data_IF_287646964739
#
_entry.id   IF_287646964739
#
_cell.length_a   1.000
_cell.length_b   1.000
_cell.length_c   1.000
_cell.angle_alpha   90.00
_cell.angle_beta   90.00
_cell.angle_gamma   90.00
#
_symmetry.space_group_name_H-M   'P 1'
#
loop_
_entity.id
_entity.type
_entity.pdbx_description
1 polymer ?
#
# COMPACT_ATOMS: atom_id res chain seq x y z
N UNK A 1 7.15 -12.85 22.89
CA UNK A 1 8.05 -11.65 22.24
C UNK A 1 8.48 -11.77 20.56
N UNK A 2 7.14 -11.22 20.30
CA UNK A 2 7.28 -11.59 18.31
C UNK A 2 7.87 -10.33 18.19
N UNK A 3 9.23 -10.19 17.37
CA UNK A 3 9.57 -9.08 16.69
C UNK A 3 9.14 -8.34 15.86
N UNK A 4 8.51 -7.30 15.89
CA UNK A 4 7.71 -6.12 15.27
C UNK A 4 8.70 -5.19 14.75
N UNK A 5 9.87 -6.24 13.76
CA UNK A 5 10.74 -5.26 12.93
C UNK A 5 9.45 -4.55 11.99
N UNK A 6 10.05 -3.25 11.96
CA UNK A 6 9.16 -1.96 11.17
C UNK A 6 8.11 -1.39 12.10
N UNK A 7 8.90 -0.25 12.61
CA UNK A 7 7.70 1.31 12.37
C UNK A 7 8.70 2.46 12.92
N UNK A 8 10.11 2.32 13.12
CA UNK A 8 10.90 2.96 13.24
C UNK A 8 12.07 3.66 12.77
N UNK A 9 12.73 4.69 12.34
CA UNK A 9 13.98 4.62 12.08
C UNK A 9 14.52 4.93 13.82
N UNK A 10 15.17 3.27 14.48
CA UNK A 10 14.96 3.84 15.59
C UNK A 10 16.95 4.42 15.75
N UNK A 11 17.41 5.35 15.84
CA UNK A 11 18.64 6.09 15.85
C UNK A 11 19.58 5.72 16.93
N UNK A 12 19.96 4.64 16.96
CA UNK A 12 20.86 4.19 18.08
C UNK A 12 22.27 4.86 18.08
N UNK A 13 22.38 5.77 18.95
CA UNK A 13 24.09 6.13 19.38
C UNK A 13 24.79 5.67 20.13
N UNK A 14 26.01 4.55 19.41
CA UNK A 14 26.64 3.95 20.26
C UNK A 14 28.04 4.58 20.57
N UNK A 15 28.82 4.50 21.79
CA UNK A 15 29.68 5.07 21.96
C UNK A 15 31.03 4.03 21.26
N UNK A 16 31.74 4.62 19.97
CA UNK A 16 32.93 4.20 19.42
C UNK A 16 33.52 5.22 19.12
N UNK A 17 35.20 5.34 19.67
CA UNK A 17 36.07 6.03 19.98
C UNK A 17 36.41 7.48 18.92
N UNK A 18 36.18 6.68 17.70
CA UNK A 18 36.39 7.68 16.90
C UNK A 18 34.89 8.70 16.24
N UNK A 19 33.78 8.27 16.27
CA UNK A 19 32.54 9.10 16.10
C UNK A 19 32.26 10.03 17.57
N UNK A 20 32.51 9.70 18.38
CA UNK A 20 32.54 9.97 19.53
C UNK A 20 32.85 11.79 20.03
N UNK A 21 34.07 12.08 19.23
CA UNK A 21 33.69 13.71 19.32
C UNK A 21 33.06 14.46 18.49
N UNK A 22 32.64 13.81 17.28
CA UNK A 22 31.55 15.10 16.74
C UNK A 22 29.95 15.14 17.10
N UNK A 23 29.35 13.97 18.00
CA UNK A 23 28.09 14.03 18.80
C UNK A 23 28.31 14.82 19.60
N UNK A 24 28.80 14.70 20.39
CA UNK A 24 28.76 15.72 21.70
C UNK A 24 28.49 17.29 21.12
N UNK A 25 28.62 17.49 19.98
CA UNK A 25 29.26 18.92 19.60
C UNK A 25 27.96 19.15 18.57
N UNK A 26 27.18 17.99 18.24
CA UNK A 26 25.73 17.91 17.39
C UNK A 26 24.52 18.25 18.19
N UNK A 27 23.91 19.78 17.39
CA UNK A 27 22.74 20.08 17.86
C UNK A 27 21.41 18.82 16.93
N UNK A 28 20.50 19.30 17.26
CA UNK A 28 19.53 18.13 17.03
C UNK A 28 19.10 18.70 15.80
N UNK A 29 19.27 19.69 14.87
CA UNK A 29 19.23 19.91 13.41
C UNK A 29 20.56 19.03 12.75
N UNK A 30 21.86 18.74 13.16
CA UNK A 30 22.34 18.28 13.11
C UNK A 30 22.38 16.30 12.50
N UNK A 31 21.66 16.09 13.75
CA UNK A 31 21.35 14.27 13.95
C UNK A 31 20.13 14.53 13.07
N UNK A 32 18.99 15.68 12.64
CA UNK A 32 17.67 15.43 12.14
C UNK A 32 18.49 15.23 10.51
N UNK A 33 19.06 16.50 10.42
CA UNK A 33 19.70 16.51 8.60
C UNK A 33 20.43 15.54 8.28
N UNK A 34 21.45 14.65 9.20
CA UNK A 34 22.22 13.71 9.16
C UNK A 34 20.70 12.33 8.77
N UNK A 35 19.65 12.14 9.46
CA UNK A 35 18.92 10.94 8.91
C UNK A 35 17.90 11.24 7.92
N UNK A 36 17.49 12.73 7.58
CA UNK A 36 17.06 12.83 6.29
C UNK A 36 17.68 12.91 4.71
N UNK A 37 19.18 13.25 4.93
CA UNK A 37 19.96 12.94 3.93
C UNK A 37 20.28 10.79 3.88
N UNK A 38 20.46 10.66 4.84
CA UNK A 38 20.40 9.09 4.71
C UNK A 38 19.61 8.53 4.24
N UNK A 39 18.38 9.05 4.22
CA UNK A 39 16.66 8.23 3.75
C UNK A 39 16.19 9.01 2.73
N UNK A 40 17.08 10.02 1.96
CA UNK A 40 16.52 10.56 1.06
C UNK A 40 15.55 11.88 1.09
N UNK A 41 14.98 12.37 2.33
CA UNK A 41 14.00 12.63 2.58
C UNK A 41 14.02 14.39 2.66
N UNK A 42 13.68 14.93 1.76
CA UNK A 42 13.49 16.50 1.47
C UNK A 42 12.46 16.99 2.19
N UNK A 43 11.04 16.39 2.48
CA UNK A 43 10.04 17.15 3.02
C UNK A 43 10.23 16.93 4.43
N UNK A 44 11.17 17.29 4.90
CA UNK A 44 11.66 17.70 6.52
C UNK A 44 10.63 18.06 7.05
N UNK A 45 9.67 18.97 7.43
CA UNK A 45 8.86 20.05 8.00
C UNK A 45 7.47 18.97 8.28
N UNK A 46 7.29 17.50 7.74
CA UNK A 46 6.41 16.85 8.43
C UNK A 46 7.05 16.04 9.58
N UNK A 47 8.34 15.97 9.83
CA UNK A 47 8.61 14.93 11.21
C UNK A 47 9.86 15.87 11.91
N UNK A 48 10.18 15.18 12.93
CA UNK A 48 10.71 15.16 14.10
C UNK A 48 11.56 14.59 14.40
N UNK A 49 12.41 14.41 15.64
CA UNK A 49 12.88 13.33 16.59
C UNK A 49 12.31 13.40 17.48
N UNK A 50 11.51 12.43 18.05
CA UNK A 50 11.17 11.85 19.40
C UNK A 50 11.95 11.08 20.84
N UNK A 51 11.80 11.15 21.52
CA UNK A 51 12.47 10.95 22.81
C UNK A 51 11.82 10.76 24.12
N UNK A 52 12.26 9.90 24.95
CA UNK A 52 11.34 9.59 26.58
C UNK A 52 12.36 10.59 27.28
N UNK A 53 11.82 11.62 28.27
CA UNK A 53 12.46 12.27 29.32
C UNK A 53 11.65 12.11 30.24
N UNK A 54 12.01 11.11 31.26
CA UNK A 54 11.76 11.09 32.53
C UNK A 54 10.38 10.54 32.47
N UNK A 55 9.87 9.69 31.73
CA UNK A 55 8.64 8.81 31.42
C UNK A 55 7.40 9.80 30.56
N UNK A 56 8.02 10.96 29.79
CA UNK A 56 6.92 11.69 29.34
C UNK A 56 7.36 11.83 27.45
N UNK A 57 6.87 12.04 26.66
CA UNK A 57 7.31 12.33 25.44
C UNK A 57 8.06 13.79 24.99
N UNK A 58 8.95 13.71 24.52
CA UNK A 58 9.50 15.12 24.44
C UNK A 58 10.12 14.59 22.85
N UNK A 59 10.53 16.02 22.13
CA UNK A 59 10.62 15.91 20.53
C UNK A 59 12.13 17.12 20.83
N UNK A 60 12.97 16.71 19.87
CA UNK A 60 14.12 17.42 19.95
C UNK A 60 14.53 18.77 19.48
N UNK A 61 14.70 19.37 20.27
CA UNK A 61 15.07 21.26 19.39
C UNK A 61 16.21 20.96 18.51
N UNK A 62 16.32 21.56 17.36
CA UNK A 62 16.91 21.74 16.31
C UNK A 62 17.77 22.61 16.40
N UNK A 63 17.48 23.62 17.20
CA UNK A 63 19.02 24.77 17.90
C UNK A 63 19.75 24.02 19.11
N UNK A 64 19.21 23.60 19.97
CA UNK A 64 19.84 23.14 20.82
C UNK A 64 21.05 21.46 20.82
N UNK A 65 21.93 21.46 21.47
CA UNK A 65 22.54 20.41 21.29
C UNK A 65 22.17 18.80 21.81
N UNK A 66 22.15 17.92 21.24
CA UNK A 66 21.39 16.91 21.39
C UNK A 66 21.62 16.18 22.84
N UNK A 67 22.94 16.55 23.44
CA UNK A 67 23.29 16.41 25.08
C UNK A 67 22.76 17.30 25.89
N UNK A 68 22.63 18.73 25.32
CA UNK A 68 21.84 19.10 26.56
C UNK A 68 20.63 18.27 26.89
N UNK A 69 19.24 18.41 26.00
CA UNK A 69 18.30 17.75 26.29
C UNK A 69 18.06 16.51 27.60
N UNK A 70 17.29 16.71 28.32
CA UNK A 70 17.30 15.62 29.56
C UNK A 70 16.84 14.02 29.01
N UNK A 71 17.56 13.23 27.60
CA UNK A 71 17.43 12.45 26.82
C UNK A 71 18.06 11.08 27.99
N UNK A 72 17.22 9.88 27.71
CA UNK A 72 18.00 8.81 28.39
C UNK A 72 19.83 8.59 28.62
N UNK A 73 20.32 8.45 29.61
CA UNK A 73 21.81 8.26 29.18
C UNK A 73 22.42 6.58 29.22
N UNK A 74 21.67 5.95 29.59
CA UNK A 74 21.09 4.75 29.16
C UNK A 74 21.41 4.60 28.43
N UNK A 75 22.82 3.93 27.42
CA UNK A 75 23.26 3.33 26.13
C UNK A 75 22.26 2.34 25.64
N UNK A 76 22.17 2.14 24.01
CA UNK A 76 22.31 3.27 23.46
C UNK A 76 21.12 4.19 23.36
N UNK A 77 21.61 5.52 23.31
CA UNK A 77 20.95 7.05 23.17
C UNK A 77 19.69 6.34 21.98
N UNK A 78 18.06 6.45 22.48
CA UNK A 78 17.31 6.22 21.58
C UNK A 78 16.80 7.50 21.03
N UNK A 79 16.51 7.69 19.49
CA UNK A 79 15.36 8.34 19.35
C UNK A 79 14.64 8.06 18.01
N UNK A 80 13.29 8.36 17.87
CA UNK A 80 12.11 8.03 16.81
C UNK A 80 12.30 9.01 15.93
N UNK A 81 12.13 8.50 14.45
CA UNK A 81 12.23 9.47 13.51
C UNK A 81 10.86 9.47 13.31
N UNK A 82 9.78 10.40 13.26
CA UNK A 82 8.02 10.44 13.12
C UNK A 82 7.87 11.56 12.47
N UNK A 83 6.93 11.41 11.94
CA UNK A 83 5.74 12.62 11.46
C UNK A 83 5.01 13.31 12.99
N UNK A 84 5.65 14.55 13.36
CA UNK A 84 5.17 15.64 13.99
C UNK A 84 3.94 16.43 13.47
N UNK A 85 3.74 16.87 12.25
CA UNK A 85 2.91 17.35 11.72
C UNK A 85 2.19 16.34 9.94
N UNK A 86 0.70 16.45 10.33
CA UNK A 86 0.16 16.48 9.83
C UNK A 86 -0.50 17.21 8.74
N UNK A 87 -0.21 16.90 6.73
CA UNK A 87 -1.10 17.29 6.00
C UNK A 87 -2.64 17.48 6.29
N UNK A 88 -2.98 18.71 5.61
CA UNK A 88 -4.39 18.93 5.80
C UNK A 88 -4.96 17.89 4.67
N UNK A 89 -4.11 17.84 2.88
CA UNK A 89 -4.61 16.86 2.45
C UNK A 89 -3.35 15.72 1.86
N UNK A 90 -3.62 14.51 2.24
CA UNK A 90 -2.54 13.79 2.04
C UNK A 90 -1.15 13.84 0.36
N UNK A 91 -2.69 13.71 -0.21
CA UNK A 91 -2.36 13.57 -1.93
C UNK A 91 -1.46 14.65 -2.25
N UNK A 92 -2.62 15.95 -2.23
CA UNK A 92 -1.66 17.33 -2.59
C UNK A 92 -0.77 17.60 -1.70
N UNK A 93 -0.11 17.58 -0.58
CA UNK A 93 1.04 17.49 0.10
C UNK A 93 2.11 16.65 0.32
N UNK A 94 2.16 15.69 -0.37
CA UNK A 94 2.81 14.57 -0.22
C UNK A 94 3.67 14.55 -1.37
N UNK A 95 4.91 14.54 -1.71
CA UNK A 95 5.74 14.55 -2.98
C UNK A 95 6.47 13.30 -3.11
N UNK A 96 7.24 13.41 -2.20
CA UNK A 96 8.33 12.23 -1.95
C UNK A 96 7.30 10.69 -1.43
N UNK A 97 7.53 9.62 -2.66
CA UNK A 97 7.29 8.23 -1.98
C UNK A 97 8.25 7.85 -0.63
N UNK A 98 8.90 8.29 -0.51
CA UNK A 98 9.53 8.16 0.93
C UNK A 98 8.68 8.98 2.33
N UNK A 99 8.03 10.21 1.74
CA UNK A 99 7.77 10.82 2.78
C UNK A 99 5.90 10.50 3.39
N UNK A 100 5.18 9.56 2.32
CA UNK A 100 3.84 9.06 2.27
C UNK A 100 4.16 7.87 3.17
N UNK A 101 5.56 6.89 2.52
CA UNK A 101 5.80 5.80 2.84
C UNK A 101 5.81 5.81 4.89
N UNK A 102 6.30 6.47 5.23
CA UNK A 102 6.53 6.76 6.62
C UNK A 102 5.38 7.41 7.02
N UNK A 103 4.79 7.90 6.93
CA UNK A 103 4.11 8.41 7.30
C UNK A 103 2.02 7.38 7.29
N UNK A 104 2.64 6.41 6.01
CA UNK A 104 1.61 5.31 6.02
C UNK A 104 1.76 4.31 7.56
N UNK A 105 3.31 4.22 7.36
CA UNK A 105 3.62 2.89 8.86
C UNK A 105 3.00 3.60 10.25
N UNK A 106 3.40 5.04 10.50
CA UNK A 106 2.92 5.57 11.58
C UNK A 106 1.34 5.58 11.69
N UNK A 107 0.65 6.15 10.97
CA UNK A 107 -0.70 5.98 10.67
C UNK A 107 -1.46 4.23 11.25
N UNK A 108 -0.52 3.10 10.29
CA UNK A 108 -1.24 2.06 10.05
C UNK A 108 -0.79 1.81 11.53
N UNK A 109 0.09 1.81 12.11
CA UNK A 109 0.52 1.86 14.09
C UNK A 109 -0.32 2.52 14.74
N UNK A 110 -0.75 3.24 14.68
CA UNK A 110 -1.63 4.09 15.56
C UNK A 110 -2.80 3.74 15.23
N UNK A 111 -3.15 3.20 14.39
CA UNK A 111 -4.75 2.57 14.37
C UNK A 111 -4.45 1.01 14.64
N UNK A 112 -4.06 0.50 14.61
CA UNK A 112 -4.06 -0.83 15.14
C UNK A 112 -3.63 -1.15 16.19
N UNK A 113 -2.82 -0.20 16.99
CA UNK A 113 -2.35 0.25 18.46
C UNK A 113 -3.73 0.99 19.31
N UNK A 114 -5.09 1.38 18.04
CA UNK A 114 -5.88 1.75 18.88
C UNK A 114 -5.74 3.24 19.52
N UNK A 115 -5.04 3.60 19.28
CA UNK A 115 -4.25 5.61 19.15
C UNK A 115 -5.15 6.22 18.25
N UNK A 116 -5.53 5.82 17.22
CA UNK A 116 -7.15 6.68 16.46
C UNK A 116 -7.75 5.18 16.05
N UNK A 117 -9.19 5.94 16.39
CA UNK A 117 -10.23 5.10 16.64
C UNK A 117 -10.57 4.80 14.83
N UNK A 118 -10.48 3.71 14.07
CA UNK A 118 -11.19 3.56 13.17
C UNK A 118 -12.44 2.42 13.30
N UNK A 119 -13.45 2.91 12.17
CA UNK A 119 -14.48 2.04 12.34
C UNK A 119 -14.37 0.70 11.50
N UNK A 120 -15.27 -0.33 11.81
CA UNK A 120 -14.48 -2.00 11.20
C UNK A 120 -14.86 -2.04 9.47
N UNK A 121 -15.44 -1.07 8.80
CA UNK A 121 -16.14 -1.08 7.16
C UNK A 121 -14.39 -0.17 7.14
N UNK A 122 -14.33 0.57 7.57
CA UNK A 122 -12.60 0.82 7.00
C UNK A 122 -11.76 0.00 7.35
N UNK A 123 -11.59 -0.59 8.95
CA UNK A 123 -10.37 -0.85 8.82
C UNK A 123 -10.00 -2.41 7.95
N UNK A 124 -11.18 -2.84 7.76
CA UNK A 124 -11.33 -3.60 6.39
C UNK A 124 -10.51 -3.33 5.10
N UNK A 125 -11.16 -2.84 4.67
CA UNK A 125 -11.10 -1.70 3.38
C UNK A 125 -9.73 -1.59 3.84
N UNK A 126 -8.91 -0.71 4.53
CA UNK A 126 -7.86 0.18 4.98
C UNK A 126 -6.12 -1.35 5.39
N UNK A 127 -6.83 -2.57 5.83
CA UNK A 127 -6.54 -3.52 6.09
C UNK A 127 -5.84 -4.38 4.64
N UNK A 128 -6.59 -4.03 3.74
CA UNK A 128 -6.54 -4.75 2.26
C UNK A 128 -5.86 -3.82 1.29
N UNK A 129 -6.15 -2.73 1.72
CA UNK A 129 -4.74 -1.51 0.82
C UNK A 129 -3.30 -1.92 1.27
N UNK A 130 -3.51 -2.49 2.74
CA UNK A 130 -1.78 -2.97 3.81
C UNK A 130 -1.43 -3.72 3.13
N UNK A 131 -1.88 -5.02 2.78
CA UNK A 131 -2.04 -6.21 2.08
C UNK A 131 -1.78 -5.91 0.35
N UNK A 132 -1.69 -4.87 -0.18
CA UNK A 132 -2.03 -4.53 -1.02
C UNK A 132 -0.29 -4.07 -1.81
N UNK A 133 0.08 -2.81 -0.59
CA UNK A 133 1.23 -2.31 -0.39
C UNK A 133 2.31 -3.28 -0.50
N UNK A 134 1.90 -4.27 0.70
CA UNK A 134 3.26 -4.93 1.24
C UNK A 134 3.43 -6.72 0.34
N UNK A 135 2.33 -6.93 -0.71
CA UNK A 135 2.58 -8.16 -1.11
C UNK A 135 2.27 -8.36 -2.89
N UNK A 136 1.70 -6.85 -3.22
CA UNK A 136 1.88 -6.68 -4.27
C UNK A 136 0.41 -6.98 -4.93
N UNK A 137 0.30 -7.31 -5.92
CA UNK A 137 -1.24 -7.98 -6.54
C UNK A 137 -1.36 -9.09 -6.61
N UNK A 138 -2.68 -9.54 -5.81
CA UNK A 138 -3.43 -10.89 -5.17
C UNK A 138 -2.97 -11.49 -6.52
N UNK A 139 -2.69 -13.20 -6.51
CA UNK A 139 -2.60 -13.97 -6.90
C UNK A 139 -3.18 -15.23 -6.56
N UNK A 140 -4.38 -16.24 -6.98
CA UNK A 140 -4.81 -17.25 -6.09
C UNK A 140 -3.73 -18.66 -5.92
N UNK A 141 -2.98 -18.49 -7.11
CA UNK A 141 -2.03 -19.51 -7.05
C UNK A 141 -0.72 -19.51 -5.89
N UNK A 142 -0.24 -18.39 -5.91
CA UNK A 142 0.81 -17.96 -4.64
C UNK A 142 -0.43 -17.51 -3.23
N UNK A 143 -1.10 -16.70 -3.32
CA UNK A 143 -1.80 -16.69 -2.14
C UNK A 143 -2.36 -17.96 -1.80
N UNK A 144 -2.23 -18.25 -0.54
CA UNK A 144 -3.29 -19.75 -0.38
C UNK A 144 -3.64 -19.45 1.42
N UNK A 145 -4.54 -19.73 1.41
CA UNK A 145 -5.53 -19.45 2.97
C UNK A 145 -4.01 -20.18 3.96
N UNK A 146 -4.15 -18.75 4.79
CA UNK A 146 -3.42 -19.02 5.75
C UNK A 146 -1.89 -17.93 5.55
N UNK A 147 -1.88 -17.09 4.40
CA UNK A 147 -0.87 -16.37 4.21
C UNK A 147 -0.89 -15.14 5.11
N UNK A 148 -2.14 -14.65 5.71
CA UNK A 148 -2.07 -13.42 6.30
C UNK A 148 -2.11 -13.75 7.93
N UNK A 149 -2.07 -14.85 8.13
CA UNK A 149 -2.11 -15.31 9.57
C UNK A 149 -1.05 -15.16 10.32
N UNK A 150 -0.04 -14.61 10.32
CA UNK A 150 0.92 -13.42 10.83
C UNK A 150 0.76 -12.30 10.80
N UNK A 151 0.25 -11.62 9.84
CA UNK A 151 -0.09 -10.24 10.17
C UNK A 151 -0.93 -9.67 10.94
N UNK A 152 -0.65 -8.68 11.68
CA UNK A 152 -1.49 -7.55 12.41
C UNK A 152 -2.46 -6.63 11.70
N UNK A 153 -3.53 -7.36 11.03
CA UNK A 153 -4.42 -6.54 10.06
C UNK A 153 -5.41 -5.30 10.54
N UNK A 154 -6.15 -5.79 11.80
CA UNK A 154 -7.15 -5.35 12.37
C UNK A 154 -7.12 -4.77 14.10
N UNK A 155 -7.40 -3.56 14.19
CA UNK A 155 -7.67 -3.57 15.83
C UNK A 155 -8.13 -4.68 16.62
N UNK A 156 -7.99 -4.62 17.74
CA UNK A 156 -8.43 -5.75 18.62
C UNK A 156 -9.89 -5.71 18.80
N UNK A 157 -10.18 -5.05 19.18
CA UNK A 157 -11.64 -4.11 19.61
C UNK A 157 -12.48 -4.11 17.99
N UNK A 158 -12.00 -4.39 16.98
CA UNK A 158 -12.74 -5.16 15.87
C UNK A 158 -12.77 -6.29 15.65
N UNK A 159 -11.84 -6.63 16.05
CA UNK A 159 -11.80 -8.50 16.07
C UNK A 159 -12.78 -8.83 17.06
N UNK A 160 -12.86 -8.39 17.88
CA UNK A 160 -13.96 -8.71 19.62
C UNK A 160 -15.35 -8.07 19.40
N UNK A 161 -15.36 -7.07 17.84
CA UNK A 161 -16.67 -6.93 17.96
C UNK A 161 -17.48 -7.86 17.25
N UNK A 162 -16.82 -9.16 16.32
CA UNK A 162 -17.38 -9.71 15.95
C UNK A 162 -16.99 -11.26 15.91
N UNK A 163 -18.01 -11.99 15.70
CA UNK A 163 -18.00 -13.35 16.16
C UNK A 163 -16.73 -14.08 15.00
N UNK A 164 -16.05 -13.87 14.20
CA UNK A 164 -15.25 -14.09 13.39
C UNK A 164 -14.29 -14.60 13.68
N UNK A 165 -13.97 -15.96 12.86
CA UNK A 165 -12.39 -16.52 13.20
C UNK A 165 -11.90 -15.44 12.60
N UNK A 166 -9.95 -16.00 12.74
CA UNK A 166 -9.39 -15.13 12.16
C UNK A 166 -9.14 -15.41 10.31
N UNK A 167 -9.98 -16.95 10.23
CA UNK A 167 -9.79 -17.26 8.47
C UNK A 167 -10.99 -16.36 7.92
N UNK A 168 -12.09 -16.33 8.58
CA UNK A 168 -13.14 -15.35 7.92
C UNK A 168 -12.35 -14.10 7.77
N UNK A 169 -11.87 -13.47 8.81
CA UNK A 169 -11.32 -12.29 8.48
C UNK A 169 -10.12 -12.39 7.14
N UNK A 170 -9.56 -13.13 7.06
CA UNK A 170 -8.72 -13.18 6.37
C UNK A 170 -9.57 -13.09 4.58
N UNK A 171 -10.61 -14.22 4.65
CA UNK A 171 -11.27 -14.03 3.44
C UNK A 171 -11.93 -12.88 3.05
N UNK A 172 -12.60 -12.25 4.27
CA UNK A 172 -13.27 -10.47 4.04
C UNK A 172 -12.16 -9.73 3.49
N UNK A 173 -10.72 -9.79 3.91
CA UNK A 173 -9.59 -8.77 3.53
C UNK A 173 -9.51 -9.09 2.03
N UNK A 174 -9.06 -10.67 1.94
CA UNK A 174 -8.66 -11.11 0.72
C UNK A 174 -9.54 -10.65 -0.48
N UNK A 175 -10.73 -10.84 -0.05
CA UNK A 175 -11.55 -10.60 -0.89
C UNK A 175 -11.64 -8.80 -1.79
N UNK A 176 -11.33 -8.50 -0.95
CA UNK A 176 -11.10 -6.63 -1.29
C UNK A 176 -9.76 -6.39 -1.34
N UNK A 177 -8.95 -7.44 -1.62
CA UNK A 177 -7.17 -7.01 -1.79
C UNK A 177 -7.21 -7.50 -3.01
N UNK A 178 -8.33 -8.45 -3.64
CA UNK A 178 -8.10 -9.17 -5.37
C UNK A 178 -8.66 -7.77 -6.40
N UNK A 179 -9.50 -6.70 -5.56
CA UNK A 179 -10.17 -5.75 -6.13
C UNK A 179 -9.11 -4.53 -6.39
N UNK A 180 -8.06 -4.78 -5.71
CA UNK A 180 -7.05 -3.46 -5.86
C UNK A 180 -5.71 -4.14 -6.68
N UNK A 181 -6.18 -5.09 -7.44
CA UNK A 181 -5.16 -5.53 -9.01
C UNK A 181 -4.76 -4.62 -9.67
N UNK A 182 -3.59 -4.57 -9.82
CA UNK A 182 -3.18 -3.25 -10.95
C UNK A 182 -2.51 -2.04 -10.00
N UNK A 183 -2.80 -2.22 -8.88
CA UNK A 183 -2.40 -0.79 -7.83
C UNK A 183 -1.03 -0.89 -7.43
N UNK A 184 -0.19 0.13 -7.76
CA UNK A 184 1.31 0.02 -7.55
C UNK A 184 1.17 0.36 -6.02
N UNK A 185 2.13 -0.09 -5.19
CA UNK A 185 2.68 -0.37 -3.86
C UNK A 185 2.27 1.34 -3.03
N UNK A 186 3.13 2.52 -4.11
CA UNK A 186 2.91 3.90 -3.33
C UNK A 186 1.11 4.08 -3.52
N UNK A 187 0.77 3.47 -4.97
CA UNK A 187 -1.02 4.30 -4.93
C UNK A 187 -1.51 3.54 -3.72
N UNK A 188 -1.46 2.36 -3.23
CA UNK A 188 -1.85 1.81 -2.17
C UNK A 188 -2.15 1.94 -0.92
N UNK A 189 -0.27 2.37 -0.64
CA UNK A 189 -0.43 3.24 0.68
C UNK A 189 -1.15 4.84 0.56
N UNK A 190 -1.01 5.44 -0.77
CA UNK A 190 -1.78 7.23 -0.64
C UNK A 190 -3.63 6.65 -0.46
N UNK A 191 -3.97 5.57 -1.21
CA UNK A 191 -5.39 4.88 -0.48
C UNK A 191 -5.70 4.88 1.00
N UNK A 192 -4.82 4.55 1.27
CA UNK A 192 -4.95 3.73 2.78
C UNK A 192 -4.82 5.57 3.61
N UNK A 193 -4.32 6.17 3.10
CA UNK A 193 -3.92 7.47 3.82
C UNK A 193 -4.81 8.41 3.75
N UNK A 194 -5.61 8.49 2.19
CA UNK A 194 -7.23 8.74 1.82
C UNK A 194 -8.09 9.04 2.84
N UNK A 195 -7.93 7.32 3.00
CA UNK A 195 -9.27 7.01 4.21
C UNK A 195 -8.99 6.99 5.60
N UNK A 196 -7.77 7.40 5.48
CA UNK A 196 -7.20 7.57 7.65
C UNK A 196 -7.31 9.31 7.69
N UNK A 197 -7.11 10.13 6.95
CA UNK A 197 -7.29 11.42 7.31
C UNK A 197 -8.79 12.00 7.19
N UNK A 198 -9.19 11.45 7.13
CA UNK A 198 -10.99 11.82 7.58
C UNK A 198 -11.63 10.98 8.74
N UNK A 199 -10.17 10.09 9.34
CA UNK A 199 -10.97 9.76 10.85
C UNK A 199 -10.80 10.75 11.67
N UNK A 200 -11.63 11.21 12.51
CA UNK A 200 -11.82 12.09 13.57
C UNK A 200 -10.70 12.16 14.54
N UNK A 201 -9.84 11.51 14.56
CA UNK A 201 -8.69 11.10 15.51
C UNK A 201 -7.41 11.52 14.55
N UNK A 202 -7.70 11.52 13.25
CA UNK A 202 -6.34 11.51 12.57
C UNK A 202 -5.94 12.62 12.80
N UNK A 203 -4.13 12.85 13.14
CA UNK A 203 -3.16 13.89 12.80
C UNK A 203 -3.73 14.86 14.93
N UNK A 204 -3.98 14.49 15.97
CA UNK A 204 -5.00 15.26 16.62
C UNK A 204 -3.79 15.08 17.69
N UNK A 205 -3.53 15.73 18.21
CA UNK A 205 -2.47 15.73 19.59
C UNK A 205 -3.20 16.06 20.49
N UNK A 206 -3.76 15.44 21.63
CA UNK A 206 -4.41 15.00 22.69
C UNK A 206 -3.69 15.25 24.32
N UNK A 207 -4.80 16.21 24.82
CA UNK A 207 -3.59 17.00 26.02
C UNK A 207 -4.62 16.84 27.35
N UNK A 208 -4.76 16.32 28.20
CA UNK A 208 -5.69 16.89 29.04
C UNK A 208 -5.69 18.04 30.25
N UNK A 209 -6.61 18.86 29.92
CA UNK A 209 -7.14 20.24 30.44
C UNK A 209 -7.90 20.61 31.48
N UNK A 210 -7.90 21.69 32.09
CA UNK A 210 -8.84 22.07 33.01
C UNK A 210 -9.33 23.33 32.99
N UNK A 211 -10.17 23.57 32.92
CA UNK A 211 -10.91 25.34 32.61
C UNK A 211 -11.21 25.66 33.54
N UNK A 212 -10.95 27.06 34.12
CA UNK A 212 -11.35 28.00 35.06
C UNK A 212 -12.80 27.75 36.13
N UNK A 213 -12.95 26.95 35.67
CA UNK A 213 -14.36 26.32 36.37
C UNK A 213 -13.87 25.03 37.23
N UNK A 214 -12.83 24.53 36.93
CA UNK A 214 -12.04 22.94 37.52
C UNK A 214 -12.60 22.27 36.42
N UNK A 215 -13.14 22.17 35.48
CA UNK A 215 -13.72 21.05 34.64
C UNK A 215 -12.61 20.27 34.04
N UNK A 216 -12.94 18.97 34.14
CA UNK A 216 -11.50 18.46 32.84
C UNK A 216 -11.98 18.23 31.59
N UNK A 217 -11.27 18.84 30.60
CA UNK A 217 -11.27 18.58 29.52
C UNK A 217 -10.02 18.05 28.91
N UNK A 218 -10.59 17.64 27.11
CA UNK A 218 -9.60 17.38 26.10
C UNK A 218 -8.74 18.52 25.51
N UNK A 219 -7.37 19.20 25.01
CA UNK A 219 -7.29 19.46 24.16
C UNK A 219 -6.60 18.86 22.85
N UNK A 220 -7.48 18.86 22.00
CA UNK A 220 -6.72 18.65 20.76
C UNK A 220 -6.23 19.71 20.09
N UNK A 221 -4.69 19.47 19.15
CA UNK A 221 -4.05 20.32 18.83
C UNK A 221 -3.63 19.33 17.19
N UNK A 222 -4.37 19.98 16.06
CA UNK A 222 -4.19 19.35 14.55
C UNK A 222 -3.77 20.76 13.55
N UNK A 223 -4.10 20.26 12.18
CA UNK A 223 -3.30 20.68 11.15
C UNK A 223 -4.79 21.90 10.99
N UNK A 224 -5.60 21.61 11.51
CA UNK A 224 -6.84 22.43 11.11
C UNK A 224 -7.02 23.84 12.55
N UNK A 225 -6.59 23.10 13.78
CA UNK A 225 -6.77 24.36 14.33
C UNK A 225 -6.21 23.47 16.15
N UNK A 226 -7.05 23.97 16.83
CA UNK A 226 -7.48 23.69 18.33
C UNK A 226 -8.79 23.39 18.51
N UNK A 227 -8.82 22.07 19.64
CA UNK A 227 -10.74 21.63 19.58
C UNK A 227 -10.59 21.21 20.84
N UNK A 228 -11.76 21.38 21.99
CA UNK A 228 -11.89 21.24 22.70
C UNK A 228 -12.93 20.08 22.94
N UNK A 229 -12.79 19.09 23.86
CA UNK A 229 -13.51 17.79 23.95
C UNK A 229 -14.23 17.19 25.30
N UNK A 230 -15.24 16.93 25.27
CA UNK A 230 -14.89 16.03 26.65
C UNK A 230 -14.29 14.60 26.62
N UNK A 231 -13.72 14.15 28.13
CA UNK A 231 -12.45 13.02 28.63
C UNK A 231 -13.31 12.13 27.83
N UNK A 232 -14.44 11.81 27.79
CA UNK A 232 -15.71 10.63 27.68
C UNK A 232 -15.53 10.80 25.93
N UNK A 233 -15.54 11.52 25.35
CA UNK A 233 -15.77 11.95 23.46
C UNK A 233 -14.72 12.68 23.03
N UNK A 234 -14.03 11.73 22.87
CA UNK A 234 -12.56 12.11 21.39
C UNK A 234 -12.65 12.34 20.15
N UNK A 235 -13.98 11.94 20.00
CA UNK A 235 -14.26 12.26 18.64
C UNK A 235 -15.14 13.16 17.84
N UNK A 236 -15.92 13.91 18.39
CA UNK A 236 -16.49 14.87 18.75
C UNK A 236 -16.16 16.35 19.41
N UNK A 237 -15.97 17.27 18.61
CA UNK A 237 -15.26 18.26 19.40
C UNK A 237 -16.10 19.35 19.73
N UNK A 238 -16.36 19.41 21.35
CA UNK A 238 -17.64 21.07 21.42
C UNK A 238 -17.15 22.54 21.16
N UNK A 239 -15.93 22.85 21.38
CA UNK A 239 -15.39 23.87 20.33
C UNK A 239 -14.48 23.60 20.08
N UNK A 240 -14.28 24.36 18.96
CA UNK A 240 -13.20 24.38 17.48
C UNK A 240 -12.64 25.94 17.50
N UNK A 241 -11.20 26.04 17.60
CA UNK A 241 -10.32 27.56 17.42
C UNK A 241 -10.08 27.18 16.09
N UNK A 242 -10.69 27.60 15.16
CA UNK A 242 -9.52 27.29 13.31
C UNK A 242 -8.21 28.20 13.69
N UNK A 243 -7.11 27.91 12.59
CA UNK A 243 -5.75 28.75 13.29
C UNK A 243 -6.20 29.94 12.27
N UNK A 244 -7.10 30.44 10.94
CA UNK A 244 -7.58 31.55 10.90
C UNK A 244 -8.66 32.37 11.71
N UNK A 245 -8.89 31.68 12.88
CA UNK A 245 -9.71 32.27 13.70
C UNK A 245 -8.79 33.15 15.50
N UNK A 246 -7.22 32.79 15.68
CA UNK A 246 -6.70 32.93 16.37
C UNK A 246 -5.84 33.68 16.50
N UNK A 247 -6.14 34.89 17.39
CA UNK A 247 -5.03 36.20 17.12
C UNK A 247 -3.60 35.45 17.65
N UNK A 248 -3.79 34.65 18.52
CA UNK A 248 -2.05 35.17 19.62
C UNK A 248 -2.39 33.95 20.79
N UNK A 249 -1.62 32.97 20.91
CA UNK A 249 -1.52 31.84 21.58
C UNK A 249 -0.46 32.17 22.59
N UNK A 250 -1.02 32.07 24.01
CA UNK A 250 0.38 32.17 25.12
C UNK A 250 0.01 31.30 26.47
N UNK A 251 1.13 31.55 26.99
CA UNK A 251 1.02 30.45 28.20
C UNK A 251 1.76 31.14 29.67
N UNK A 252 1.14 31.88 31.07
CA UNK A 252 1.82 32.07 32.08
C UNK A 252 1.56 30.99 33.07
N UNK A 253 2.87 30.23 33.22
CA UNK A 253 3.20 29.09 34.60
C UNK A 253 1.70 27.95 34.04
N UNK A 254 1.09 28.00 34.82
CA UNK A 254 -0.12 27.18 34.20
C UNK A 254 -1.10 27.02 33.64
N UNK A 255 -1.50 28.36 33.25
CA UNK A 255 -2.45 29.50 32.31
C UNK A 255 -2.40 29.21 30.95
N UNK A 256 -2.50 28.82 30.65
CA UNK A 256 -2.27 28.70 28.81
C UNK A 256 -4.06 29.84 28.11
N UNK A 257 -3.59 30.50 27.39
CA UNK A 257 -4.74 31.49 26.94
C UNK A 257 -4.65 31.36 25.36
N UNK A 258 -5.78 31.26 24.89
CA UNK A 258 -5.77 31.49 23.51
C UNK A 258 -6.79 32.57 22.87
N UNK A 259 -6.07 33.64 22.44
CA UNK A 259 -7.14 34.46 22.18
C UNK A 259 -7.26 34.96 20.82
N UNK A 260 -8.79 34.93 20.37
CA UNK A 260 -9.55 34.88 19.31
C UNK A 260 -9.26 36.00 18.52
N UNK A 261 -9.06 36.34 17.10
CA UNK A 261 -9.21 37.28 16.18
C UNK A 261 -10.32 38.00 16.25
N UNK A 262 -11.58 38.03 16.24
CA UNK A 262 -12.26 38.76 16.84
C UNK A 262 -12.13 39.40 18.58
N UNK A 263 -12.11 40.48 18.43
CA UNK A 263 -11.85 41.01 19.85
C UNK A 263 -13.14 41.05 20.64
N UNK A 264 -14.78 40.53 19.97
CA UNK A 264 -15.62 40.42 20.99
C UNK A 264 -15.55 38.96 21.60
N UNK A 265 -14.77 38.31 21.10
CA UNK A 265 -15.03 36.69 21.09
C UNK A 265 -13.65 36.47 22.81
N UNK A 266 -14.48 36.55 23.51
CA UNK A 266 -13.88 36.27 25.30
C UNK A 266 -12.59 35.29 24.70
N UNK A 267 -11.69 35.64 25.57
CA UNK A 267 -10.31 34.81 25.48
C UNK A 267 -10.45 33.71 26.28
N UNK A 268 -10.40 32.19 26.08
CA UNK A 268 -10.59 31.00 26.20
C UNK A 268 -9.21 31.07 27.03
N UNK A 269 -9.36 30.22 28.14
CA UNK A 269 -8.14 30.32 29.58
C UNK A 269 -8.04 28.61 29.59
N UNK A 270 -7.02 28.12 30.27
CA UNK A 270 -7.40 26.67 30.59
C UNK A 270 -5.82 26.46 31.63
N UNK A 271 -5.63 25.57 32.10
CA UNK A 271 -4.83 24.91 32.77
C UNK A 271 -4.44 23.38 32.34
N UNK A 272 -2.93 23.78 32.55
CA UNK A 272 -2.47 22.03 32.26
C UNK A 272 -1.89 21.12 33.52
N UNK A 273 -1.54 19.94 33.63
CA UNK A 273 -1.04 19.55 34.54
C UNK A 273 0.20 19.60 35.27
N UNK A 274 1.22 19.90 33.98
CA UNK A 274 2.57 20.63 33.85
C UNK A 274 2.80 21.53 33.32
N UNK A 275 4.21 22.29 33.54
CA UNK A 275 4.54 23.87 33.13
C UNK A 275 5.17 22.86 31.34
N UNK A 276 6.17 21.56 31.67
CA UNK A 276 6.63 20.54 30.26
C UNK A 276 5.24 20.83 28.92
N UNK A 277 3.92 20.13 29.67
CA UNK A 277 3.04 20.23 28.48
C UNK A 277 2.51 21.48 27.93
N UNK A 278 2.36 22.72 28.98
CA UNK A 278 2.39 23.72 27.94
C UNK A 278 3.34 23.94 27.22
N UNK A 279 4.59 23.95 27.34
CA UNK A 279 5.82 24.19 26.33
C UNK A 279 5.37 23.51 25.27
N UNK A 280 5.04 22.24 25.35
CA UNK A 280 4.68 20.93 24.24
C UNK A 280 3.76 21.54 23.50
N UNK A 281 2.45 21.89 24.06
CA UNK A 281 0.91 22.38 23.49
C UNK A 281 1.71 23.60 22.51
N UNK A 282 2.11 24.49 23.04
CA UNK A 282 2.71 25.54 22.15
C UNK A 282 3.57 25.49 21.24
N UNK A 283 4.56 24.62 21.23
CA UNK A 283 5.45 24.27 20.42
C UNK A 283 4.74 23.54 19.29
N UNK A 284 3.63 22.90 19.21
CA UNK A 284 2.69 22.02 18.22
C UNK A 284 1.97 22.84 17.62
N UNK A 285 1.41 24.32 18.53
CA UNK A 285 0.44 24.96 17.97
C UNK A 285 1.61 25.86 17.05
N UNK A 286 2.51 26.27 17.42
CA UNK A 286 3.56 27.39 16.18
C UNK A 286 3.62 26.25 15.08
N UNK A 287 4.61 25.47 15.08
CA UNK A 287 4.36 24.50 14.18
C UNK A 287 3.46 23.86 12.86
N UNK A 288 1.73 23.79 14.00
CA UNK A 288 0.45 23.52 12.81
C UNK A 288 0.10 24.75 12.08
N UNK A 289 0.59 26.18 12.74
CA UNK A 289 -0.08 27.58 12.71
C UNK A 289 1.13 27.70 11.10
N UNK A 290 2.49 27.79 11.13
CA UNK A 290 3.32 28.07 9.99
C UNK A 290 3.29 26.94 9.08
N UNK A 291 2.78 25.72 9.33
CA UNK A 291 2.32 25.05 8.06
C UNK A 291 1.11 25.28 7.27
N UNK A 292 0.19 25.32 8.44
CA UNK A 292 -1.55 26.18 7.76
C UNK A 292 -1.25 27.71 6.86
N UNK A 293 -0.56 28.38 7.76
CA UNK A 293 -0.19 29.59 6.80
C UNK A 293 0.86 29.75 5.49
N UNK A 294 1.96 28.34 5.33
CA UNK A 294 2.66 28.13 4.51
C UNK A 294 1.68 27.50 3.29
N UNK A 295 0.33 26.88 3.57
CA UNK A 295 -0.15 25.90 2.64
C UNK A 295 -1.32 27.21 1.96
N UNK A 296 -1.44 28.40 2.41
CA UNK A 296 -2.00 29.29 1.68
C UNK A 296 -1.53 30.58 1.00
N UNK A 297 -0.01 30.31 1.17
CA UNK A 297 0.91 31.17 0.22
C UNK A 297 1.15 29.96 -0.89
N UNK A 298 1.72 30.59 -2.49
CA UNK A 298 2.70 30.06 -3.01
C UNK A 298 3.56 29.07 -2.68
N UNK A 299 3.61 28.39 -3.57
CA UNK A 299 4.62 27.07 -3.21
C UNK A 299 6.49 27.83 -3.50
N UNK A 300 7.06 27.59 -2.65
CA UNK A 300 8.49 28.08 -2.62
C UNK A 300 8.70 27.02 -3.79
N UNK A 301 10.18 28.02 -4.69
CA UNK A 301 10.39 27.56 -6.19
C UNK A 301 10.96 25.94 -5.81
N UNK A 302 11.59 25.64 -4.24
CA UNK A 302 12.12 24.55 -4.22
C UNK A 302 10.70 23.34 -4.47
N UNK A 303 9.92 23.42 -3.52
CA UNK A 303 8.20 22.69 -3.59
C UNK A 303 7.94 22.27 -4.54
N UNK A 304 7.57 23.54 -6.00
CA UNK A 304 7.29 23.78 -7.09
C UNK A 304 8.16 22.62 -8.25
N UNK A 305 9.38 22.61 -7.93
CA UNK A 305 10.54 21.71 -8.54
C UNK A 305 10.94 20.25 -8.20
N UNK A 306 10.19 20.10 -6.87
CA UNK A 306 10.31 19.00 -6.29
C UNK A 306 8.37 18.41 -6.91
N UNK A 307 7.40 18.82 -6.84
CA UNK A 307 6.70 17.81 -7.56
C UNK A 307 6.45 18.24 -8.95
N UNK A 308 7.24 18.42 -9.73
CA UNK A 308 7.87 18.54 -11.07
C UNK A 308 8.50 17.96 -11.16
N UNK A 309 9.85 17.05 -10.39
CA UNK A 309 10.23 16.04 -11.02
C UNK A 309 9.72 14.87 -10.23
N UNK A 310 8.82 14.94 -9.45
CA UNK A 310 8.01 13.92 -8.60
C UNK A 310 7.06 13.63 -9.93
N UNK A 311 6.74 14.53 -11.12
CA UNK A 311 5.47 14.28 -11.70
C UNK A 311 5.99 13.41 -13.00
N UNK A 312 7.17 13.95 -13.28
CA UNK A 312 7.82 13.55 -14.40
C UNK A 312 8.66 11.86 -14.13
N UNK A 313 9.25 12.11 -13.10
CA UNK A 313 9.81 10.36 -12.33
C UNK A 313 8.20 9.79 -12.14
N UNK A 314 7.00 9.59 -11.92
CA UNK A 314 5.51 9.08 -11.84
C UNK A 314 5.36 8.40 -13.02
N UNK A 315 4.91 9.68 -14.54
CA UNK A 315 4.83 9.25 -15.83
C UNK A 315 5.73 8.23 -16.23
N UNK A 316 7.30 8.85 -16.26
CA UNK A 316 8.22 7.67 -16.50
C UNK A 316 8.24 6.08 -16.16
N UNK A 317 7.71 5.89 -14.94
CA UNK A 317 7.35 4.80 -14.01
C UNK A 317 6.08 4.16 -14.68
N UNK A 318 5.11 5.08 -15.06
CA UNK A 318 3.87 4.40 -15.63
C UNK A 318 3.96 3.66 -16.94
N UNK A 319 4.46 4.87 -18.02
CA UNK A 319 5.16 4.39 -18.99
C UNK A 319 5.90 3.18 -19.27
N UNK A 320 6.83 2.92 -18.39
CA UNK A 320 7.59 2.09 -18.61
C UNK A 320 6.38 0.61 -17.95
N UNK A 321 6.09 0.59 -16.69
CA UNK A 321 5.08 -0.26 -16.05
C UNK A 321 4.13 -0.45 -17.74
N UNK A 322 3.25 0.45 -18.29
CA UNK A 322 2.68 0.24 -19.41
C UNK A 322 3.12 -0.87 -20.41
N UNK A 323 4.59 -0.65 -21.02
CA UNK A 323 5.41 -1.35 -21.86
C UNK A 323 5.95 -2.44 -21.36
N UNK A 324 6.08 -2.68 -19.90
CA UNK A 324 6.32 -4.47 -19.12
C UNK A 324 5.09 -4.90 -19.38
N UNK A 325 3.62 -4.36 -19.18
CA UNK A 325 2.43 -5.02 -19.64
C UNK A 325 2.04 -5.81 -20.10
N UNK A 326 2.32 -4.98 -21.76
CA UNK A 326 2.44 -5.42 -22.94
C UNK A 326 3.16 -6.57 -23.35
N UNK A 327 4.44 -6.20 -23.25
CA UNK A 327 5.68 -7.04 -23.61
C UNK A 327 5.03 -8.85 -22.73
N UNK A 328 4.73 -8.58 -21.67
CA UNK A 328 4.09 -9.86 -20.85
C UNK A 328 2.94 -10.34 -21.36
N UNK A 329 1.64 -9.71 -21.62
CA UNK A 329 0.54 -9.81 -22.55
C UNK A 329 1.39 -10.73 -24.11
N UNK A 330 1.64 -9.84 -24.58
CA UNK A 330 2.23 -10.74 -26.00
C UNK A 330 3.03 -11.72 -25.77
N UNK A 331 3.88 -11.81 -24.59
CA UNK A 331 4.09 -13.26 -24.47
C UNK A 331 3.49 -14.49 -24.32
N UNK A 332 2.48 -13.93 -23.46
CA UNK A 332 1.39 -14.96 -22.70
C UNK A 332 0.33 -15.09 -23.79
N UNK A 333 0.00 -14.12 -25.03
CA UNK A 333 -0.65 -14.52 -26.39
C UNK A 333 0.16 -15.36 -27.20
N UNK A 334 2.24 -15.33 -27.14
CA UNK A 334 2.49 -16.33 -27.71
C UNK A 334 2.72 -17.42 -27.43
N UNK A 335 2.44 -17.64 -26.43
CA UNK A 335 2.39 -19.25 -25.44
C UNK A 335 1.41 -19.74 -25.65
N UNK A 336 0.40 -19.21 -25.94
CA UNK A 336 -1.22 -19.59 -25.79
C UNK A 336 -1.48 -20.15 -26.94
N UNK A 337 -0.80 -19.27 -28.51
CA UNK A 337 -0.90 -20.00 -29.52
C UNK A 337 -0.21 -20.87 -30.07
N UNK A 338 1.07 -21.23 -29.61
CA UNK A 338 2.46 -22.55 -29.69
C UNK A 338 1.25 -23.30 -29.41
N UNK A 339 0.71 -23.34 -27.87
CA UNK A 339 0.24 -24.66 -26.97
C UNK A 339 -1.02 -24.99 -28.48
N UNK A 340 -1.89 -23.75 -28.41
CA UNK A 340 -2.95 -24.34 -29.38
C UNK A 340 -2.24 -24.99 -30.97
N UNK A 341 -1.25 -24.23 -31.04
CA UNK A 341 -0.41 -25.21 -32.76
C UNK A 341 0.23 -26.53 -32.00
N UNK A 342 0.60 -26.61 -30.93
CA UNK A 342 1.04 -28.28 -30.76
C UNK A 342 -0.07 -29.13 -30.91
N UNK A 343 -1.48 -28.48 -30.06
CA UNK A 343 -2.39 -29.83 -29.87
C UNK A 343 -3.13 -29.73 -31.48
N UNK A 344 -2.91 -29.00 -32.19
CA UNK A 344 -3.78 -28.97 -33.72
C UNK A 344 -2.59 -30.39 -34.49
N UNK A 345 -0.92 -29.94 -33.80
CA UNK A 345 0.02 -30.86 -34.74
C UNK A 345 -0.46 -32.14 -34.65
N UNK A 346 -0.55 -32.62 -33.00
CA UNK A 346 -0.61 -33.76 -32.37
C UNK A 346 -2.04 -34.59 -32.94
N UNK A 347 -3.22 -33.72 -33.36
CA UNK A 347 -4.53 -34.01 -34.26
C UNK A 347 -4.28 -34.19 -35.55
N UNK A 348 -3.02 -33.91 -36.17
CA UNK A 348 -2.96 -34.11 -37.52
C UNK A 348 -2.23 -35.30 -37.67
N UNK A 349 -1.54 -35.42 -36.81
CA UNK A 349 -0.37 -36.67 -36.69
C UNK A 349 -1.24 -38.03 -36.14
N UNK A 350 -2.27 -37.92 -35.33
CA UNK A 350 -3.22 -38.83 -35.32
C UNK A 350 -4.11 -39.04 -36.49
N UNK A 351 -4.50 -38.33 -37.45
CA UNK A 351 -5.38 -38.35 -38.21
C UNK A 351 -4.44 -38.73 -39.56
N UNK A 352 -3.15 -38.54 -39.75
CA UNK A 352 -2.36 -38.99 -40.81
C UNK A 352 -2.01 -40.69 -40.40
N UNK A 353 -1.98 -40.84 -39.33
CA UNK A 353 -1.81 -42.11 -38.52
C UNK A 353 -3.04 -43.19 -38.94
N UNK A 354 -3.88 -42.51 -38.76
CA UNK A 354 -5.29 -44.05 -39.10
C UNK A 354 -5.42 -43.53 -41.22
N UNK A 355 -5.35 -42.92 -41.13
CA UNK A 355 -5.27 -42.56 -42.89
C UNK A 355 -4.40 -43.65 -43.26
N UNK A 356 -3.32 -44.07 -42.45
CA UNK A 356 -2.13 -44.63 -43.43
C UNK A 356 -2.75 -46.54 -43.14
N UNK A 357 -2.50 -46.27 -41.74
CA UNK A 357 -3.53 -47.70 -41.60
C UNK A 357 -4.77 -47.79 -42.11
N UNK A 358 -5.52 -47.12 -42.75
CA UNK A 358 -6.53 -47.57 -43.46
C UNK A 358 -6.14 -48.42 -44.76
N UNK A 359 -5.17 -47.19 -45.33
CA UNK A 359 -4.46 -47.20 -46.88
C UNK A 359 -3.84 -48.69 -46.78
N UNK A 360 -3.06 -48.86 -45.78
CA UNK A 360 -2.69 -50.53 -45.38
C UNK A 360 -3.40 -51.79 -45.77
N UNK A 361 -4.49 -51.44 -44.80
CA UNK A 361 -5.61 -52.28 -44.82
C UNK A 361 -6.25 -52.56 -46.32
N UNK A 362 -6.64 -51.72 -46.72
CA UNK A 362 -6.73 -51.40 -48.06
C UNK A 362 -6.09 -52.39 -49.54
N UNK A 363 -4.39 -51.99 -49.05
CA UNK A 363 -3.68 -52.48 -50.17
C UNK A 363 -3.54 -53.66 -49.61
N UNK A 364 -3.43 -54.38 -48.22
CA UNK A 364 -3.92 -55.72 -48.13
C UNK A 364 -5.02 -56.63 -48.78
N UNK A 365 -6.27 -55.85 -48.42
CA UNK A 365 -7.47 -56.23 -49.00
C UNK A 365 -7.36 -56.37 -50.36
N UNK A 366 -6.89 -55.70 -51.44
CA UNK A 366 -6.73 -55.74 -52.57
C UNK A 366 -5.36 -56.57 -53.05
N UNK A 367 -4.58 -56.74 -52.31
CA UNK A 367 -3.62 -57.89 -52.64
C UNK A 367 -4.33 -59.28 -52.55
N UNK A 368 -5.38 -59.18 -51.61
CA UNK A 368 -6.07 -60.97 -51.10
C UNK A 368 -6.67 -60.73 -51.94
N UNK A 369 -7.55 -59.84 -52.87
CA UNK A 369 -8.71 -60.36 -53.42
C UNK A 369 -7.85 -60.43 -54.91
N UNK A 370 -6.81 -60.13 -55.38
CA UNK A 370 -6.31 -59.77 -56.53
C UNK A 370 -5.88 -61.54 -56.43
N UNK A 371 -5.15 -61.71 -55.51
CA UNK A 371 -4.52 -63.61 -55.12
C UNK A 371 -5.69 -64.16 -55.30
N UNK A 372 -7.01 -63.83 -54.58
CA UNK A 372 -8.11 -65.17 -54.76
C UNK A 372 -8.56 -65.34 -55.87
N UNK A 373 -8.81 -63.68 -56.71
CA UNK A 373 -9.05 -64.04 -58.26
C UNK A 373 -8.57 -64.50 -59.30
N UNK A 374 -6.97 -64.23 -59.43
CA UNK A 374 -5.95 -64.86 -59.78
C UNK A 374 -5.82 -66.82 -59.20
N UNK A 375 -6.54 -67.22 -58.56
CA UNK A 375 -6.81 -68.48 -58.08
C UNK A 375 -8.32 -69.35 -58.67
N UNK A 376 -8.74 -68.42 -58.39
CA UNK A 376 -10.78 -68.56 -59.06
C UNK A 376 -11.03 -68.67 -60.31
N UNK A 377 -10.57 -67.34 -61.15
CA UNK A 377 -10.60 -67.46 -62.39
C UNK A 377 -10.06 -68.28 -63.59
N UNK A 378 -9.07 -68.87 -63.29
CA UNK A 378 -8.59 -69.94 -64.31
C UNK A 378 -9.61 -71.38 -63.67
N UNK A 379 -10.38 -71.34 -62.96
CA UNK A 379 -10.99 -72.49 -62.91
C UNK A 379 -12.61 -72.42 -63.55
N UNK A 380 -12.95 -71.45 -63.56
CA UNK A 380 -13.93 -70.40 -64.01
C UNK A 380 -13.83 -70.46 -65.87
N UNK A 381 -12.80 -70.55 -65.84
CA UNK A 381 -12.42 -70.53 -67.66
C UNK A 381 -11.97 -72.00 -67.94
N UNK A 382 -12.48 -73.24 -67.14
CA UNK A 382 -11.98 -74.25 -67.39
C UNK A 382 -13.59 -75.02 -67.23
N UNK A 383 -14.52 -74.60 -67.14
CA UNK A 383 -16.17 -74.67 -67.34
C UNK A 383 -16.79 -74.57 -68.61
N UNK A 384 -16.05 -73.71 -69.45
CA UNK A 384 -16.78 -72.87 -70.16
C UNK A 384 -15.94 -72.88 -71.55
N UNK A 385 -15.20 -74.05 -71.93
CA UNK A 385 -14.82 -74.73 -73.26
C UNK A 385 -15.38 -75.96 -73.74
N UNK A 386 -16.78 -76.18 -73.74
CA UNK A 386 -17.31 -76.74 -74.44
C UNK A 386 -18.46 -76.00 -74.91
N UNK A 387 -18.51 -75.59 -75.95
CA UNK A 387 -19.83 -74.59 -76.83
C UNK A 387 -19.48 -73.73 -78.02
N UNK A 388 -19.33 -73.92 -78.94
CA UNK A 388 -19.52 -72.78 -79.83
C UNK A 388 -20.54 -72.27 -80.20
N UNK A 389 -20.50 -71.20 -80.66
CA UNK A 389 -20.84 -69.96 -82.14
C UNK A 389 -21.99 -69.22 -81.88
N UNK A 390 -21.47 -68.06 -82.34
CA UNK A 390 -22.39 -67.12 -83.10
C UNK A 390 -22.92 -66.50 -81.70
N UNK A 391 -22.99 -64.70 -82.34
CA UNK A 391 -22.99 -63.94 -83.35
C UNK A 391 -22.30 -62.42 -82.54
N UNK A 392 -22.02 -61.68 -83.72
CA UNK A 392 -21.71 -60.59 -83.47
C UNK A 392 -23.18 -59.86 -83.62
N UNK A 393 -22.83 -58.34 -82.09
CA UNK A 393 -23.59 -57.12 -82.83
C UNK A 393 -22.77 -55.97 -82.11
N UNK A 394 -22.62 -54.78 -83.03
CA UNK A 394 -21.67 -53.61 -82.34
C UNK A 394 -23.14 -52.64 -81.02
N UNK A 395 -22.37 -52.34 -80.52
CA UNK A 395 -23.02 -50.84 -80.20
C UNK A 395 -21.68 -50.07 -79.27
N UNK A 396 -21.57 -48.55 -79.78
CA UNK A 396 -20.73 -47.51 -79.81
C UNK A 396 -20.87 -47.02 -78.65
N UNK A 397 -19.05 -46.05 -78.13
CA UNK A 397 -18.60 -45.39 -77.30
C UNK A 397 -19.68 -43.94 -77.16
N UNK A 398 -19.83 -43.58 -75.58
CA UNK A 398 -20.25 -42.60 -75.13
C UNK A 398 -20.74 -42.82 -73.65
N UNK A 399 -20.12 -42.51 -72.49
CA UNK A 399 -20.37 -41.47 -72.07
C UNK A 399 -19.62 -41.61 -70.51
N UNK A 400 -18.58 -40.47 -70.50
CA UNK A 400 -18.73 -39.79 -69.47
C UNK A 400 -19.30 -39.64 -68.65
N UNK A 401 -18.87 -39.98 -67.03
CA UNK A 401 -19.08 -39.12 -65.83
C UNK A 401 -18.41 -39.58 -65.02
#
# INVERSE_FOLDING_TARGET
MSNSQFSFVQINIMETEGENKKIHKWKGKDLFDLVCRTIGLREAWFFGLQYTEKGSVAWLKMDKKVLDHDVSKEEPVTFYFLAKFYPENAEEEMVQEITQHLLFLQVKKSILEEEIYCPPEASVLMASYAVQAKYGDYDPKIHKPGFLAQEELLPKRVINLYQMTPEMWEERITACYAEHRGRARDEAEMEYLKIAQDLEMYGVSYFSIRNKKGTNLMLGVDAFGLHIYDPENKLTPKISFPWNEIRNISYSDKEFAIKPLDKKTEVFKFNSSKLRVNKLILQLCIGNHDLFMRRRRVDSLEVQQMKSQAREEKARKQLERHRLCREKQLREDAERARDDLERRLLQLQDEAQLANEALVRHRICTKKYWKFSSKVMPQNYKLFRVGKGTAAKHVDLSTIS
#
